data_IF_190923147723
#
_entry.id   IF_190923147723
#
_cell.length_a   1.000
_cell.length_b   1.000
_cell.length_c   1.000
_cell.angle_alpha   90.00
_cell.angle_beta   90.00
_cell.angle_gamma   90.00
#
_symmetry.space_group_name_H-M   'P 1'
#
loop_
_entity.id
_entity.type
_entity.pdbx_description
1 polymer ?
#
# COMPACT_ATOMS: atom_id res chain seq x y z
N UNK A 1 44.51 -4.08 37.45
CA UNK A 1 43.17 -3.43 37.55
C UNK A 1 42.48 -4.15 36.72
N UNK A 2 41.01 -4.61 37.24
CA UNK A 2 40.37 -5.70 36.67
C UNK A 2 39.23 -4.58 36.18
N UNK A 3 39.29 -4.39 34.37
CA UNK A 3 38.00 -3.94 34.29
C UNK A 3 36.80 -4.36 34.27
N UNK A 4 35.83 -3.64 35.30
CA UNK A 4 34.65 -4.04 35.48
C UNK A 4 33.93 -3.82 34.13
N UNK A 5 33.48 -5.04 32.81
CA UNK A 5 32.37 -4.91 31.62
C UNK A 5 31.34 -4.52 32.41
N UNK A 6 30.66 -3.46 32.63
CA UNK A 6 29.75 -2.70 32.43
C UNK A 6 28.23 -3.72 31.69
N UNK A 7 27.44 -4.00 32.20
CA UNK A 7 26.39 -5.41 31.24
C UNK A 7 25.59 -4.27 30.27
N UNK A 8 25.96 -4.16 29.17
CA UNK A 8 25.47 -3.43 28.24
C UNK A 8 23.86 -3.98 28.60
N UNK A 9 22.35 -2.99 28.92
CA UNK A 9 21.47 -2.47 29.06
C UNK A 9 20.86 -3.79 27.97
N UNK A 10 20.20 -4.97 27.96
CA UNK A 10 19.50 -6.15 27.08
C UNK A 10 18.59 -5.31 25.70
N UNK A 11 18.42 -4.01 26.22
CA UNK A 11 17.64 -3.40 25.51
C UNK A 11 18.08 -2.56 24.39
N UNK A 12 19.46 -2.18 24.74
CA UNK A 12 20.57 -1.64 23.53
C UNK A 12 20.63 -2.24 22.39
N UNK A 13 21.31 -3.33 22.91
CA UNK A 13 21.38 -5.09 21.96
C UNK A 13 20.56 -5.23 21.33
N UNK A 14 19.25 -5.34 22.19
CA UNK A 14 17.66 -5.71 21.07
C UNK A 14 17.81 -4.34 19.88
N UNK A 15 17.97 -3.20 20.05
CA UNK A 15 18.10 -2.39 19.19
C UNK A 15 18.85 -1.99 17.61
N UNK A 16 20.34 -2.64 18.46
CA UNK A 16 21.26 -2.51 17.83
C UNK A 16 20.95 -4.19 16.50
N UNK A 17 20.14 -5.11 17.29
CA UNK A 17 19.91 -6.14 15.84
C UNK A 17 19.52 -6.34 14.95
N UNK A 18 17.66 -5.46 16.17
CA UNK A 18 16.76 -5.10 14.80
C UNK A 18 17.12 -3.90 13.81
N UNK A 19 18.13 -3.18 13.91
CA UNK A 19 18.30 -2.22 12.73
C UNK A 19 19.88 -2.32 12.01
N UNK A 20 20.16 -3.90 11.94
CA UNK A 20 21.27 -4.48 11.38
C UNK A 20 20.50 -5.46 10.83
N UNK A 21 19.60 -5.85 11.12
CA UNK A 21 18.48 -7.27 10.57
C UNK A 21 17.95 -5.93 9.27
N UNK A 22 17.11 -5.34 9.76
CA UNK A 22 16.06 -4.82 8.57
C UNK A 22 17.15 -3.89 7.68
N UNK A 23 18.09 -3.11 7.84
CA UNK A 23 18.89 -2.84 7.13
C UNK A 23 19.69 -4.40 6.12
N UNK A 24 20.16 -5.32 6.63
CA UNK A 24 20.52 -6.06 5.41
C UNK A 24 18.42 -6.80 4.95
N UNK A 25 17.71 -6.86 5.11
CA UNK A 25 16.68 -7.27 4.51
C UNK A 25 15.91 -6.26 3.96
N UNK A 26 16.24 -5.12 4.07
CA UNK A 26 16.04 -3.44 2.96
C UNK A 26 16.56 -4.24 1.72
N UNK A 27 17.84 -3.94 2.19
CA UNK A 27 19.01 -4.95 1.21
C UNK A 27 19.06 -5.58 -0.15
N UNK A 28 18.23 -6.67 0.65
CA UNK A 28 17.76 -8.02 0.16
C UNK A 28 17.02 -7.46 -0.34
N UNK A 29 15.87 -6.77 0.05
CA UNK A 29 14.82 -6.66 -0.94
C UNK A 29 15.04 -5.59 -2.44
N UNK A 30 15.98 -4.67 -2.30
CA UNK A 30 16.02 -3.78 -3.05
C UNK A 30 17.02 -4.62 -4.09
N UNK A 31 17.64 -5.70 -3.88
CA UNK A 31 18.11 -6.69 -4.77
C UNK A 31 17.36 -7.53 -5.81
N UNK A 32 15.71 -7.70 -5.03
CA UNK A 32 14.83 -8.77 -5.62
C UNK A 32 14.50 -8.14 -6.55
N UNK A 33 14.58 -9.54 -7.66
CA UNK A 33 13.99 -9.39 -9.25
C UNK A 33 12.92 -8.58 -9.57
N UNK A 34 11.70 -8.93 -8.31
CA UNK A 34 10.54 -8.66 -8.62
C UNK A 34 10.20 -7.17 -8.33
N UNK A 35 11.15 -6.40 -7.08
CA UNK A 35 11.39 -5.30 -6.71
C UNK A 35 12.05 -4.60 -8.24
N UNK A 36 12.78 -4.84 -8.59
CA UNK A 36 13.74 -4.47 -9.36
C UNK A 36 12.83 -4.00 -10.81
N UNK A 37 12.38 -5.10 -11.07
CA UNK A 37 11.26 -5.36 -12.28
C UNK A 37 10.30 -3.88 -11.58
N UNK A 38 9.35 -4.10 -10.63
CA UNK A 38 8.39 -3.00 -10.29
C UNK A 38 9.18 -1.73 -10.24
N UNK A 39 10.26 -1.00 -9.99
CA UNK A 39 10.78 0.20 -10.12
C UNK A 39 10.95 0.34 -11.35
N UNK A 40 11.44 -0.61 -12.45
CA UNK A 40 11.26 -0.30 -13.26
C UNK A 40 10.19 0.03 -14.43
N UNK A 41 9.27 -0.57 -14.11
CA UNK A 41 7.55 -0.58 -14.61
C UNK A 41 7.65 1.07 -14.26
N UNK A 42 7.72 1.13 -12.61
CA UNK A 42 7.37 2.94 -12.18
C UNK A 42 8.00 3.61 -13.22
N UNK A 43 9.13 3.76 -13.51
CA UNK A 43 10.24 4.54 -14.03
C UNK A 43 9.54 4.45 -15.67
N UNK A 44 9.16 3.46 -16.26
CA UNK A 44 8.63 3.53 -17.64
C UNK A 44 7.13 3.89 -17.94
N UNK A 45 6.48 3.85 -16.98
CA UNK A 45 5.20 4.51 -16.29
C UNK A 45 5.29 6.06 -16.30
N UNK A 46 6.20 6.69 -15.75
CA UNK A 46 6.39 8.34 -15.65
C UNK A 46 6.11 9.39 -16.76
N UNK A 47 5.36 8.63 -17.95
CA UNK A 47 5.27 9.52 -19.19
C UNK A 47 4.08 10.41 -18.79
N UNK A 48 3.81 11.25 -19.35
CA UNK A 48 3.07 12.57 -18.81
C UNK A 48 1.67 11.42 -20.21
N UNK A 49 0.46 11.82 -18.99
CA UNK A 49 -0.45 11.44 -20.16
C UNK A 49 -1.46 13.17 -20.50
N UNK A 50 -1.55 13.39 -21.54
CA UNK A 50 -2.10 14.52 -21.55
C UNK A 50 -3.47 15.31 -21.19
N UNK A 51 -4.56 13.94 -21.33
CA UNK A 51 -6.09 14.36 -20.45
C UNK A 51 -6.27 14.31 -19.09
N UNK A 52 -5.26 13.45 -19.00
CA UNK A 52 -5.35 12.99 -17.39
C UNK A 52 -4.43 13.81 -16.21
N UNK A 53 -3.95 14.44 -16.71
CA UNK A 53 -2.50 14.77 -15.89
C UNK A 53 -1.78 14.53 -14.61
N UNK A 54 -1.73 12.99 -15.03
CA UNK A 54 -0.26 12.15 -14.33
C UNK A 54 -1.44 11.10 -13.46
N UNK A 55 -3.12 11.44 -13.28
CA UNK A 55 -4.26 10.51 -12.39
C UNK A 55 -4.58 9.61 -12.95
N UNK A 56 -4.54 8.96 -14.33
CA UNK A 56 -4.59 7.69 -14.74
C UNK A 56 -3.36 6.77 -14.65
N UNK A 57 -2.40 7.60 -13.71
CA UNK A 57 -1.00 6.61 -13.78
C UNK A 57 -0.53 5.82 -12.55
N UNK A 58 -1.73 6.28 -11.05
CA UNK A 58 -1.23 5.93 -9.86
C UNK A 58 -1.25 4.18 -10.27
N UNK A 59 -2.32 3.03 -10.78
CA UNK A 59 -2.50 1.92 -11.13
C UNK A 59 -0.78 1.06 -11.03
N UNK A 60 0.45 2.12 -11.47
CA UNK A 60 1.72 1.62 -11.86
C UNK A 60 2.24 0.88 -10.84
N UNK A 61 2.01 2.22 -10.09
CA UNK A 61 2.43 2.14 -8.59
C UNK A 61 1.76 1.40 -8.07
N UNK A 62 0.72 0.85 -7.53
CA UNK A 62 0.09 -0.17 -7.11
C UNK A 62 0.22 -1.30 -7.73
N UNK A 63 0.48 -1.73 -9.05
CA UNK A 63 0.43 -3.21 -9.74
C UNK A 63 2.07 -3.49 -9.56
N UNK A 64 2.93 -2.74 -9.98
CA UNK A 64 4.39 -2.78 -9.88
C UNK A 64 5.18 -2.93 -8.52
N UNK A 65 4.21 -2.19 -7.49
CA UNK A 65 5.19 -1.86 -6.68
C UNK A 65 4.66 -2.93 -5.10
N UNK A 66 3.22 -2.67 -5.55
CA UNK A 66 2.42 -3.34 -4.87
C UNK A 66 2.38 -4.78 -4.70
N UNK A 67 1.53 -4.92 -6.34
CA UNK A 67 1.20 -6.55 -6.31
C UNK A 67 2.65 -7.52 -6.42
N UNK A 68 3.73 -7.25 -6.88
CA UNK A 68 4.95 -7.73 -6.55
C UNK A 68 6.02 -7.56 -5.98
N UNK A 69 5.79 -6.70 -4.93
CA UNK A 69 6.04 -6.67 -4.09
C UNK A 69 5.17 -7.32 -2.42
N UNK A 70 4.08 -7.72 -2.52
CA UNK A 70 3.46 -8.65 -1.97
C UNK A 70 4.08 -10.09 -2.48
N UNK A 71 4.06 -10.32 -4.10
CA UNK A 71 4.76 -11.90 -3.82
C UNK A 71 6.19 -11.76 -3.19
N UNK A 72 7.12 -10.66 -3.65
CA UNK A 72 8.56 -11.07 -3.39
C UNK A 72 8.90 -10.63 -1.85
N UNK A 73 8.10 -10.24 -1.07
CA UNK A 73 7.97 -10.50 0.55
C UNK A 73 7.81 -11.43 1.34
N UNK A 74 6.30 -11.76 0.73
CA UNK A 74 6.14 -13.24 1.19
C UNK A 74 7.24 -14.40 0.53
N UNK A 75 7.65 -14.41 -0.49
CA UNK A 75 8.78 -15.36 -0.59
C UNK A 75 9.84 -15.06 0.65
N UNK A 76 10.18 -13.83 0.40
CA UNK A 76 11.36 -13.64 1.36
C UNK A 76 10.91 -13.92 2.79
N UNK A 77 9.70 -13.73 3.50
CA UNK A 77 9.41 -14.07 4.97
C UNK A 77 9.50 -15.46 5.27
N UNK A 78 8.65 -16.48 3.90
CA UNK A 78 8.87 -18.01 4.01
C UNK A 78 10.11 -18.09 4.15
N UNK A 79 11.44 -18.19 3.22
CA UNK A 79 12.98 -18.17 3.41
C UNK A 79 13.33 -17.92 4.37
N UNK A 80 13.15 -17.13 5.01
CA UNK A 80 13.86 -16.85 6.82
C UNK A 80 12.49 -17.37 7.45
N UNK A 81 11.73 -17.81 7.46
CA UNK A 81 11.61 -18.98 8.54
C UNK A 81 11.54 -20.82 8.08
N UNK A 82 11.71 -20.94 6.95
CA UNK A 82 12.51 -22.45 6.68
C UNK A 82 13.81 -22.13 6.86
N UNK A 83 14.93 -21.37 6.73
CA UNK A 83 16.44 -21.16 7.22
C UNK A 83 15.86 -20.67 9.00
N UNK A 84 15.44 -20.33 9.49
CA UNK A 84 15.22 -20.51 11.09
C UNK A 84 15.00 -22.54 11.82
N UNK A 85 14.02 -23.20 11.08
CA UNK A 85 13.98 -24.19 11.16
C UNK A 85 15.15 -24.92 10.72
N UNK A 86 15.81 -24.95 9.60
CA UNK A 86 17.08 -25.71 9.61
C UNK A 86 18.45 -25.19 10.42
N UNK A 87 18.19 -24.04 11.08
CA UNK A 87 19.40 -23.69 12.26
C UNK A 87 19.18 -24.55 13.86
N UNK A 88 18.12 -25.28 13.53
CA UNK A 88 17.70 -25.61 15.16
C UNK A 88 17.66 -25.18 15.89
N UNK A 89 18.21 -23.59 16.31
CA UNK A 89 18.04 -22.60 17.41
C UNK A 89 18.38 -21.14 16.50
N UNK A 90 17.25 -20.39 17.19
CA UNK A 90 16.89 -19.30 15.90
C UNK A 90 17.89 -17.86 17.02
N UNK A 91 18.96 -17.81 15.47
CA UNK A 91 19.79 -16.49 16.36
C UNK A 91 19.11 -15.51 17.19
N UNK A 92 17.82 -15.30 16.22
CA UNK A 92 17.15 -13.58 16.79
C UNK A 92 15.27 -14.59 17.15
N UNK A 93 14.60 -13.63 18.18
CA UNK A 93 13.38 -13.86 17.93
C UNK A 93 12.29 -13.38 17.12
N UNK A 94 12.04 -14.22 16.67
CA UNK A 94 10.85 -14.61 15.33
C UNK A 94 9.74 -12.86 15.30
N UNK A 95 9.40 -12.59 16.48
CA UNK A 95 9.11 -10.93 16.35
C UNK A 95 9.90 -9.79 15.64
N UNK A 96 11.30 -10.09 15.82
CA UNK A 96 12.58 -9.18 15.39
C UNK A 96 12.78 -9.21 14.30
N UNK A 97 12.31 -10.67 13.78
CA UNK A 97 12.37 -10.95 12.42
C UNK A 97 11.68 -10.18 11.26
N UNK A 98 10.13 -10.24 11.79
CA UNK A 98 9.39 -10.01 11.48
C UNK A 98 9.11 -8.39 11.50
N UNK A 99 9.64 -7.87 12.40
CA UNK A 99 9.79 -5.99 12.45
C UNK A 99 10.83 -5.78 11.33
N UNK A 100 12.07 -6.77 11.04
CA UNK A 100 13.23 -6.17 10.01
C UNK A 100 12.62 -6.52 9.22
N UNK A 101 11.56 -7.30 8.62
CA UNK A 101 10.67 -7.19 7.13
C UNK A 101 9.94 -6.18 7.05
N UNK A 102 8.91 -6.27 7.69
CA UNK A 102 7.91 -5.07 7.93
C UNK A 102 8.92 -3.51 7.93
N UNK A 103 9.82 -3.12 8.51
CA UNK A 103 10.71 -2.05 7.98
C UNK A 103 11.18 -2.06 6.55
N UNK A 104 11.43 -3.09 6.23
CA UNK A 104 11.61 -3.45 5.12
C UNK A 104 10.60 -2.77 3.62
N UNK A 105 9.65 -3.28 4.06
CA UNK A 105 8.37 -2.49 3.41
C UNK A 105 8.48 -0.78 3.38
N UNK A 106 9.06 -0.23 4.11
CA UNK A 106 9.24 0.98 4.08
C UNK A 106 10.16 1.52 2.34
N UNK A 107 10.79 0.55 2.05
CA UNK A 107 11.76 0.64 0.54
C UNK A 107 10.62 1.30 -0.82
N UNK A 108 9.41 -0.05 -0.48
CA UNK A 108 8.51 0.36 -1.55
C UNK A 108 7.72 1.26 -1.40
N UNK A 109 7.78 1.78 -0.09
CA UNK A 109 7.24 2.95 0.00
C UNK A 109 7.18 4.20 -0.25
N UNK A 110 8.92 4.58 0.13
CA UNK A 110 9.91 5.64 -0.40
C UNK A 110 10.16 5.23 -1.97
N UNK A 111 10.25 4.77 -2.52
CA UNK A 111 9.83 4.34 -3.81
C UNK A 111 8.46 5.14 -4.57
N UNK A 112 7.29 4.60 -3.92
CA UNK A 112 5.79 4.89 -4.07
C UNK A 112 5.92 7.16 -3.80
N UNK A 113 6.48 7.28 -2.96
CA UNK A 113 6.78 8.95 -2.27
C UNK A 113 7.57 9.25 -3.11
N UNK A 114 8.55 8.97 -4.02
CA UNK A 114 8.84 9.69 -4.82
C UNK A 114 8.29 9.87 -6.27
N UNK A 115 8.03 8.99 -6.62
CA UNK A 115 6.75 8.66 -7.74
C UNK A 115 5.19 9.63 -7.89
N UNK A 116 5.33 9.69 -6.29
CA UNK A 116 4.07 10.97 -6.09
C UNK A 116 4.35 11.96 -6.11
N UNK A 117 5.71 12.19 -5.41
CA UNK A 117 6.27 13.82 -5.83
C UNK A 117 6.37 14.10 -7.28
N UNK A 118 7.06 13.35 -7.75
CA UNK A 118 6.68 13.12 -9.16
C UNK A 118 5.80 13.88 -10.20
N UNK A 119 4.35 12.72 -9.95
CA UNK A 119 3.40 13.16 -10.39
C UNK A 119 2.64 14.62 -9.51
N UNK A 120 2.85 14.78 -8.43
CA UNK A 120 2.53 16.28 -8.05
C UNK A 120 3.21 17.17 -8.69
N UNK A 121 4.30 17.62 -8.82
CA UNK A 121 5.06 17.84 -9.60
C UNK A 121 4.62 18.13 -11.44
N UNK A 122 4.77 16.96 -11.80
CA UNK A 122 3.86 16.91 -13.53
C UNK A 122 2.87 17.69 -13.34
N UNK A 123 1.29 17.80 -12.02
CA UNK A 123 0.65 17.75 -12.30
C UNK A 123 -0.09 19.59 -12.24
N UNK A 124 1.34 20.06 -11.70
CA UNK A 124 1.61 21.81 -11.60
C UNK A 124 2.24 22.34 -12.87
N UNK A 125 2.69 21.19 -13.24
CA UNK A 125 3.41 21.95 -14.55
C UNK A 125 2.73 21.45 -15.81
N UNK A 126 1.74 20.98 -15.84
CA UNK A 126 1.19 20.31 -16.33
C UNK A 126 -0.44 20.05 -15.90
N UNK A 127 -0.89 21.18 -15.62
CA UNK A 127 -2.39 20.59 -15.46
C UNK A 127 -3.70 20.12 -16.42
N UNK A 128 -4.33 19.08 -16.17
CA UNK A 128 -5.09 18.70 -16.82
C UNK A 128 -5.98 19.52 -17.78
N UNK A 129 -6.73 19.44 -19.21
CA UNK A 129 -7.47 20.71 -19.69
C UNK A 129 -8.80 20.33 -18.96
N UNK A 130 -9.44 21.43 -19.45
CA UNK A 130 -10.63 21.54 -18.56
C UNK A 130 -11.81 20.60 -18.40
N UNK A 131 -12.04 19.56 -19.68
CA UNK A 131 -12.22 18.60 -20.20
C UNK A 131 -11.68 17.33 -19.10
N UNK A 132 -10.92 17.34 -19.01
CA UNK A 132 -10.07 16.26 -18.43
C UNK A 132 -10.27 15.77 -16.96
N UNK A 133 -9.30 14.96 -16.24
CA UNK A 133 -9.58 14.65 -14.40
C UNK A 133 -8.25 15.16 -14.17
N UNK A 134 -8.74 15.91 -13.12
CA UNK A 134 -9.88 16.07 -12.16
C UNK A 134 -10.55 17.75 -12.61
N UNK A 135 -12.02 17.43 -12.62
CA UNK A 135 -12.41 18.45 -12.95
C UNK A 135 -13.59 18.98 -11.36
N UNK A 136 -13.95 20.10 -11.90
CA UNK A 136 -15.35 21.01 -10.59
C UNK A 136 -14.35 20.93 -9.85
N UNK A 137 -15.21 21.31 -8.42
CA UNK A 137 -14.72 21.90 -6.99
C UNK A 137 -13.81 21.38 -6.51
N UNK A 138 -13.08 20.43 -7.17
CA UNK A 138 -11.70 19.39 -6.49
C UNK A 138 -11.51 20.60 -5.35
N UNK A 139 -10.96 20.09 -4.27
CA UNK A 139 -10.09 21.05 -3.72
C UNK A 139 -8.52 20.38 -4.06
N UNK A 140 -7.34 20.84 -3.73
CA UNK A 140 -5.92 20.35 -4.04
C UNK A 140 -5.61 19.24 -2.72
N UNK A 141 -6.02 19.16 -1.81
CA UNK A 141 -6.12 18.28 -0.58
C UNK A 141 -6.74 16.75 -1.23
N UNK A 142 -7.87 17.13 -2.02
CA UNK A 142 -8.52 15.64 -2.32
C UNK A 142 -7.60 15.54 -3.50
N UNK A 143 -7.27 15.89 -4.65
CA UNK A 143 -5.97 15.72 -5.74
C UNK A 143 -4.90 14.74 -4.77
N UNK A 144 -3.99 15.29 -3.70
CA UNK A 144 -3.13 14.81 -3.19
C UNK A 144 -3.53 13.77 -2.25
N UNK A 145 -4.67 14.02 -1.54
CA UNK A 145 -4.86 12.09 -1.23
C UNK A 145 -5.20 11.45 -2.08
N UNK A 146 -5.59 11.20 -3.83
CA UNK A 146 -6.32 10.11 -4.32
C UNK A 146 -4.59 9.79 -4.61
N UNK A 147 -3.65 10.54 -5.48
CA UNK A 147 -2.27 10.59 -5.40
C UNK A 147 -1.77 9.67 -4.44
N UNK A 148 -1.54 9.86 -3.58
CA UNK A 148 -1.37 9.65 -1.91
C UNK A 148 -1.41 8.17 -1.55
N UNK A 149 -2.97 7.86 -1.66
CA UNK A 149 -3.76 6.66 -1.41
C UNK A 149 -3.50 5.17 -2.26
N UNK A 150 -3.52 6.38 -3.62
CA UNK A 150 -2.97 5.34 -5.17
C UNK A 150 -1.88 5.04 -5.37
N UNK A 151 -0.91 5.24 -4.88
CA UNK A 151 0.34 5.34 -5.12
C UNK A 151 0.91 5.12 -4.32
N UNK A 152 1.61 5.72 -3.35
CA UNK A 152 2.58 5.08 -1.78
C UNK A 152 2.22 4.30 -1.28
N UNK A 153 0.63 4.22 -0.53
CA UNK A 153 -0.08 3.64 0.38
C UNK A 153 -0.44 1.96 -0.28
N UNK A 154 -0.63 1.70 -1.93
CA UNK A 154 -0.60 0.91 -2.42
C UNK A 154 0.38 0.22 -2.48
N UNK A 155 1.81 0.53 -2.80
CA UNK A 155 3.27 0.38 -3.05
C UNK A 155 3.66 -0.21 -1.51
N UNK A 156 2.94 0.43 -0.61
CA UNK A 156 3.47 -0.12 1.41
C UNK A 156 2.16 -1.08 1.66
N UNK A 157 1.06 -1.21 1.53
CA UNK A 157 -0.05 -2.24 1.78
C UNK A 157 -0.06 -3.37 1.26
N UNK A 158 0.47 -3.73 -0.31
CA UNK A 158 0.89 -5.17 -0.85
C UNK A 158 2.03 -6.15 0.04
N UNK A 159 3.41 -5.43 -0.19
CA UNK A 159 4.44 -6.19 0.98
C UNK A 159 4.04 -6.22 2.15
N UNK A 160 3.76 -5.67 2.98
CA UNK A 160 2.73 -5.54 4.11
C UNK A 160 1.83 -6.91 4.52
N UNK A 161 1.09 -6.77 3.20
CA UNK A 161 0.18 -8.12 3.14
C UNK A 161 0.90 -9.50 2.70
N UNK A 162 1.82 -8.98 1.55
CA UNK A 162 3.35 -10.28 1.76
C UNK A 162 3.86 -11.28 3.20
N UNK A 163 4.39 -10.13 3.86
CA UNK A 163 4.30 -10.34 5.22
C UNK A 163 3.28 -11.40 5.74
N UNK A 164 2.31 -11.12 6.09
CA UNK A 164 1.07 -11.90 6.59
C UNK A 164 1.12 -12.64 6.22
N UNK A 165 0.86 -12.97 4.79
CA UNK A 165 1.06 -13.97 3.76
C UNK A 165 1.58 -15.70 4.24
N UNK A 166 2.98 -14.53 4.08
CA UNK A 166 4.25 -15.51 4.08
C UNK A 166 4.14 -15.76 5.72
N UNK A 167 3.76 -15.63 7.13
CA UNK A 167 3.58 -16.38 8.19
C UNK A 167 2.71 -17.09 8.24
N UNK A 168 2.03 -16.52 7.88
CA UNK A 168 0.63 -17.91 8.13
C UNK A 168 0.29 -18.26 7.43
N UNK A 169 0.96 -18.35 5.91
CA UNK A 169 0.27 -19.40 5.10
C UNK A 169 1.51 -19.57 4.07
N UNK A 170 2.68 -20.34 5.16
CA UNK A 170 3.86 -20.42 4.10
C UNK A 170 4.43 -21.52 3.07
N UNK A 171 3.19 -22.04 2.52
CA UNK A 171 3.06 -22.54 0.70
C UNK A 171 3.33 -22.02 -0.11
N UNK A 172 4.09 -22.60 -0.81
CA UNK A 172 4.73 -22.40 -2.59
C UNK A 172 2.57 -21.73 -3.15
N UNK A 173 2.75 -21.09 -4.04
CA UNK A 173 1.55 -20.54 -4.59
C UNK A 173 0.94 -20.02 -4.11
N UNK A 174 0.50 -19.64 -2.65
CA UNK A 174 -0.90 -18.90 -1.89
C UNK A 174 -0.05 -17.27 -2.24
N UNK A 175 0.95 -17.13 -2.30
CA UNK A 175 1.04 -15.96 -2.70
C UNK A 175 1.08 -15.15 -3.87
N UNK A 176 1.19 -15.66 -5.12
CA UNK A 176 0.51 -15.36 -6.35
C UNK A 176 -1.07 -15.79 -6.50
N UNK A 177 -1.65 -16.80 -5.46
CA UNK A 177 -3.12 -16.84 -5.66
C UNK A 177 -3.23 -15.91 -4.99
N UNK A 178 -3.51 -15.25 -3.47
CA UNK A 178 -3.54 -14.50 -3.11
C UNK A 178 -3.28 -12.62 -3.76
N UNK A 179 -2.68 -12.70 -4.57
CA UNK A 179 -2.20 -11.61 -5.54
C UNK A 179 -3.10 -11.38 -6.65
N UNK A 180 -3.65 -12.75 -7.19
CA UNK A 180 -4.75 -13.27 -8.20
C UNK A 180 -5.87 -12.66 -7.75
N UNK A 181 -6.62 -12.95 -6.47
CA UNK A 181 -7.86 -12.96 -5.91
C UNK A 181 -7.47 -11.34 -5.20
N UNK A 182 -6.63 -10.71 -5.27
CA UNK A 182 -6.41 -9.22 -4.60
C UNK A 182 -6.75 -8.56 -5.60
N UNK A 183 -6.20 -8.48 -7.21
CA UNK A 183 -6.30 -8.07 -8.42
C UNK A 183 -8.21 -8.24 -8.52
N UNK A 184 -8.46 -9.51 -8.40
CA UNK A 184 -9.92 -9.47 -9.35
C UNK A 184 -10.77 -8.64 -8.31
N UNK A 185 -10.57 -9.14 -6.67
CA UNK A 185 -11.28 -7.90 -5.94
C UNK A 185 -11.84 -5.87 -6.07
N UNK A 186 -10.21 -5.77 -6.41
CA UNK A 186 -9.83 -4.34 -6.76
C UNK A 186 -11.08 -4.19 -8.13
N UNK A 187 -10.38 -5.23 -8.99
CA UNK A 187 -11.27 -5.14 -10.24
C UNK A 187 -12.93 -4.68 -10.10
N UNK A 188 -13.18 -5.95 -9.32
CA UNK A 188 -14.91 -5.71 -9.02
C UNK A 188 -15.57 -4.21 -8.09
N UNK A 189 -14.39 -3.90 -7.20
CA UNK A 189 -15.11 -2.71 -6.15
C UNK A 189 -14.26 -1.59 -6.96
N UNK A 190 -13.24 -1.19 -7.02
CA UNK A 190 -13.03 -0.41 -7.66
C UNK A 190 -13.58 0.88 -8.47
N UNK A 191 -14.68 0.31 -8.71
CA UNK A 191 -15.98 1.32 -8.95
C UNK A 191 -16.16 1.61 -11.00
N UNK A 192 -16.03 0.42 -11.41
CA UNK A 192 -16.11 0.11 -13.06
C UNK A 192 -17.76 -0.63 -12.90
N UNK A 193 -18.07 -1.61 -11.65
CA UNK A 193 -19.44 -2.06 -11.71
C UNK A 193 -20.23 -1.18 -10.83
N UNK A 194 -21.07 -0.84 -11.76
CA UNK A 194 -22.27 0.54 -11.52
C UNK A 194 -22.85 0.00 -9.79
N UNK A 195 -23.17 -1.25 -9.84
CA UNK A 195 -23.90 -1.16 -8.67
C UNK A 195 -22.95 -1.34 -7.04
N UNK A 196 -21.89 -1.60 -7.73
CA UNK A 196 -20.38 -1.87 -6.41
C UNK A 196 -20.37 -0.34 -5.99
N UNK A 197 -20.28 1.11 -6.88
CA UNK A 197 -20.11 2.09 -6.65
C UNK A 197 -19.96 2.30 -5.02
N UNK A 198 -21.25 2.52 -4.87
CA UNK A 198 -21.42 2.77 -3.29
C UNK A 198 -20.37 2.58 -1.97
N UNK A 199 -20.25 0.98 -2.79
CA UNK A 199 -18.83 0.13 -1.08
C UNK A 199 -17.62 0.11 -2.19
N UNK A 200 -17.45 0.83 -2.61
CA UNK A 200 -16.03 0.83 -3.84
C UNK A 200 -15.02 1.25 -2.72
N UNK A 201 -15.33 2.18 -1.80
CA UNK A 201 -14.38 2.46 -0.51
C UNK A 201 -13.47 1.48 0.04
N UNK A 202 -14.38 0.32 0.21
CA UNK A 202 -13.63 -1.35 0.50
C UNK A 202 -12.73 -1.20 0.23
N UNK A 203 -12.69 -1.22 -0.92
CA UNK A 203 -11.12 -1.71 -2.10
C UNK A 203 -9.81 -1.38 -1.11
N UNK A 204 -9.11 -1.86 -0.73
CA UNK A 204 -7.49 -1.31 -0.98
C UNK A 204 -6.76 -0.28 -2.41
N UNK A 205 -7.64 -0.49 -3.35
CA UNK A 205 -7.47 0.38 -4.00
C UNK A 205 -8.96 1.06 -4.91
N UNK A 206 -9.24 1.65 -5.14
CA UNK A 206 -10.67 2.60 -5.89
C UNK A 206 -10.22 3.36 -6.74
N UNK A 207 -11.53 4.00 -7.90
CA UNK A 207 -10.87 4.82 -8.64
C UNK A 207 -11.79 5.88 -8.18
N UNK A 208 -11.22 7.02 -7.90
CA UNK A 208 -12.20 8.79 -7.48
C UNK A 208 -12.47 8.89 -8.70
N UNK A 209 -12.17 8.87 -10.01
CA UNK A 209 -12.73 9.28 -11.15
C UNK A 209 -11.64 8.81 -12.26
N UNK A 210 -12.05 9.46 -13.78
CA UNK A 210 -11.69 8.76 -14.68
C UNK A 210 -12.35 8.54 -16.02
N UNK A 211 -12.21 8.30 -17.13
CA UNK A 211 -13.07 8.23 -18.46
C UNK A 211 -14.18 6.81 -18.15
N UNK A 212 -14.84 6.94 -17.70
CA UNK A 212 -16.43 5.60 -17.35
C UNK A 212 -17.01 6.02 -18.57
N UNK A 213 -17.47 7.31 -19.28
CA UNK A 213 -18.72 7.30 -20.49
C UNK A 213 -19.48 7.22 -19.48
N UNK A 214 -20.52 8.28 -20.98
CA UNK A 214 -21.95 8.19 -20.36
C UNK A 214 -22.12 7.74 -22.05
N UNK A 215 -23.91 7.52 -21.95
CA UNK A 215 -24.53 6.60 -23.22
C UNK A 215 -24.41 7.92 -24.32
N UNK A 216 -23.57 8.15 -25.42
CA UNK A 216 -22.91 8.25 -26.42
C UNK A 216 -22.39 8.83 -26.51
N UNK A 217 -21.13 9.04 -25.40
CA UNK A 217 -19.65 9.76 -25.34
C UNK A 217 -18.93 8.50 -24.24
N UNK A 218 -18.12 7.84 -24.73
CA UNK A 218 -17.21 6.52 -23.59
C UNK A 218 -16.56 7.28 -22.95
N UNK A 219 -15.96 8.10 -23.51
CA UNK A 219 -14.67 8.57 -22.95
C UNK A 219 -14.43 10.10 -22.11
N UNK A 220 -16.16 9.99 -21.82
CA UNK A 220 -16.45 11.11 -20.75
C UNK A 220 -16.12 11.20 -19.54
N UNK A 221 -15.25 12.08 -19.04
CA UNK A 221 -14.76 12.32 -17.90
C UNK A 221 -15.78 12.17 -16.77
N UNK A 222 -15.46 11.16 -15.59
CA UNK A 222 -16.23 11.16 -14.57
C UNK A 222 -15.42 10.93 -12.98
N UNK A 223 -16.34 12.21 -11.94
CA UNK A 223 -15.53 12.23 -10.55
C UNK A 223 -16.37 11.82 -9.60
N UNK A 224 -16.44 11.06 -9.05
CA UNK A 224 -17.21 9.67 -8.20
C UNK A 224 -17.01 10.10 -7.03
N UNK A 225 -18.16 9.70 -5.96
CA UNK A 225 -18.53 10.46 -4.66
C UNK A 225 -17.54 9.55 -3.52
N UNK A 226 -16.96 10.41 -2.68
CA UNK A 226 -16.62 9.87 -1.55
C UNK A 226 -15.21 10.88 -1.09
N UNK A 227 -14.58 10.14 0.01
CA UNK A 227 -13.65 11.46 0.67
C UNK A 227 -12.13 10.48 0.34
N UNK A 228 -11.20 11.01 -0.33
CA UNK A 228 -10.20 10.18 -0.55
C UNK A 228 -9.52 10.63 0.93
N UNK A 229 -9.37 11.60 1.76
CA UNK A 229 -8.73 11.54 2.51
C UNK A 229 -8.73 10.90 3.51
N UNK A 230 -10.15 10.23 3.92
CA UNK A 230 -10.96 9.44 5.01
C UNK A 230 -10.53 7.88 4.33
N UNK A 231 -10.39 7.97 2.97
CA UNK A 231 -9.69 6.51 2.34
C UNK A 231 -8.41 6.22 2.76
N UNK A 232 -7.07 7.44 2.51
CA UNK A 232 -5.95 7.60 2.89
C UNK A 232 -6.00 6.66 4.68
N UNK A 233 -6.75 7.62 5.62
CA UNK A 233 -6.80 6.98 6.68
C UNK A 233 -7.11 5.60 6.87
N UNK A 234 -8.03 5.10 6.41
CA UNK A 234 -8.39 3.57 6.05
C UNK A 234 -7.17 2.78 5.53
N UNK A 235 -6.67 3.20 4.75
CA UNK A 235 -5.70 2.30 4.22
C UNK A 235 -4.56 2.36 5.44
N UNK A 236 -3.89 3.50 5.86
CA UNK A 236 -3.04 3.20 7.09
C UNK A 236 -3.22 2.79 7.78
N UNK A 237 -4.47 2.59 8.60
CA UNK A 237 -5.03 1.57 9.17
C UNK A 237 -4.91 0.50 9.23
N UNK A 238 -5.35 -0.19 7.87
CA UNK A 238 -5.14 -1.69 7.45
C UNK A 238 -3.62 -1.47 7.27
N UNK A 239 -2.55 -1.16 6.63
CA UNK A 239 -1.12 -1.53 7.12
C UNK A 239 -1.11 -1.57 8.41
N UNK A 240 -1.21 -1.00 9.10
CA UNK A 240 -1.10 -0.98 10.61
C UNK A 240 -1.62 -2.42 10.87
N UNK A 241 -2.88 -2.41 10.65
CA UNK A 241 -3.35 -4.06 10.92
C UNK A 241 -3.06 -4.93 10.38
N UNK A 242 -1.65 -5.13 9.35
CA UNK A 242 -0.85 -5.92 8.68
C UNK A 242 0.14 -6.49 9.65
N UNK A 243 0.57 -5.06 9.73
CA UNK A 243 1.95 -5.57 10.61
C UNK A 243 1.54 -6.30 12.47
N UNK A 244 0.33 -5.34 12.68
CA UNK A 244 -0.19 -6.04 13.96
C UNK A 244 -0.41 -7.48 13.41
N UNK A 245 -0.90 -8.12 12.69
CA UNK A 245 -1.77 -9.46 12.39
C UNK A 245 -0.22 -10.13 11.99
N UNK A 246 1.12 -9.64 11.22
CA UNK A 246 2.45 -10.68 10.95
C UNK A 246 3.29 -10.44 12.58
N UNK A 247 2.99 -9.24 13.35
CA UNK A 247 3.92 -9.68 14.70
C UNK A 247 3.26 -10.84 15.78
N UNK A 248 1.51 -10.72 15.72
CA UNK A 248 1.15 -11.48 16.63
C UNK A 248 0.94 -12.92 16.04
N UNK A 249 1.50 -13.46 15.23
CA UNK A 249 1.96 -14.86 15.20
C UNK A 249 3.05 -15.72 15.72
N UNK A 250 3.99 -14.44 16.40
CA UNK A 250 4.91 -15.18 17.17
C UNK A 250 3.82 -15.02 18.88
N UNK A 251 3.50 -16.21 19.24
CA UNK A 251 3.12 -16.32 20.84
C UNK A 251 3.61 -15.16 21.95
N UNK A 252 4.89 -15.21 21.81
CA UNK A 252 5.75 -14.03 22.46
C UNK A 252 4.98 -12.59 22.42
N UNK A 253 4.51 -12.25 21.45
CA UNK A 253 4.50 -10.70 20.75
C UNK A 253 3.16 -10.72 21.49
N UNK A 254 2.06 -11.53 21.50
CA UNK A 254 0.65 -11.61 21.89
C UNK A 254 0.87 -11.04 23.47
N UNK A 255 0.97 -9.57 23.15
CA UNK A 255 0.49 -8.88 24.54
C UNK A 255 -0.80 -7.94 24.97
N UNK A 256 -1.14 -7.75 25.48
CA UNK A 256 -2.91 -6.63 25.84
C UNK A 256 -2.46 -5.58 25.14
N UNK A 257 -1.21 -4.96 24.88
CA UNK A 257 -1.60 -3.95 24.20
C UNK A 257 -1.39 -3.87 22.51
N UNK A 258 -0.45 -4.96 22.50
CA UNK A 258 -0.40 -5.60 21.10
C UNK A 258 -2.27 -5.45 20.76
N UNK A 259 -2.93 -6.07 21.43
CA UNK A 259 -4.76 -6.47 21.31
C UNK A 259 -5.19 -5.37 21.50
N UNK A 260 -5.00 -4.36 22.43
CA UNK A 260 -5.69 -2.76 22.11
C UNK A 260 -5.39 -2.19 20.95
N UNK A 261 -4.11 -2.34 20.17
CA UNK A 261 -3.62 -1.82 19.18
C UNK A 261 -4.42 -2.16 18.30
N UNK A 262 -4.56 -3.65 17.82
CA UNK A 262 -5.01 -3.87 16.90
C UNK A 262 -6.63 -4.04 16.86
N UNK A 263 -7.15 -3.81 18.27
CA UNK A 263 -8.65 -3.07 18.26
C UNK A 263 -8.86 -1.69 18.15
N UNK A 264 -8.05 -0.80 18.23
CA UNK A 264 -8.42 0.67 17.88
C UNK A 264 -7.99 0.84 16.52
N UNK A 265 -7.13 -0.10 15.72
CA UNK A 265 -6.89 -0.21 14.93
C UNK A 265 -8.05 -0.03 13.74
N UNK A 266 -8.99 -1.74 14.22
CA UNK A 266 -9.66 -1.95 13.52
C UNK A 266 -11.13 -0.83 13.82
N UNK A 267 -11.26 -0.57 14.62
CA UNK A 267 -12.45 0.70 14.51
C UNK A 267 -12.14 1.70 14.09
N UNK A 268 -11.03 2.58 13.97
CA UNK A 268 -10.47 3.81 13.36
C UNK A 268 -10.69 3.15 11.62
N UNK A 269 -10.31 1.79 11.06
CA UNK A 269 -10.79 1.34 9.99
C UNK A 269 -12.02 1.06 9.65
N UNK A 270 -12.78 1.01 9.94
CA UNK A 270 -14.27 1.27 10.19
C UNK A 270 -14.89 2.64 10.04
N UNK A 271 -14.49 3.09 11.18
CA UNK A 271 -14.59 4.86 10.95
C UNK A 271 -14.34 5.48 9.74
N UNK A 272 -12.99 5.16 9.39
CA UNK A 272 -12.43 6.19 8.19
C UNK A 272 -13.51 5.84 7.15
N UNK A 273 -13.47 3.92 7.13
CA UNK A 273 -14.24 3.50 5.50
C UNK A 273 -15.39 4.21 5.56
N UNK A 274 -16.21 4.67 6.81
CA UNK A 274 -17.68 5.00 6.41
C UNK A 274 -17.68 6.58 6.35
N UNK A 275 -16.82 6.63 6.62
CA UNK A 275 -16.36 8.38 6.93
C UNK A 275 -16.09 8.45 5.33
N UNK A 276 -15.55 7.71 4.65
CA UNK A 276 -14.78 8.08 2.45
C UNK A 276 -15.57 8.12 1.94
N UNK A 277 -17.14 6.99 2.51
CA UNK A 277 -18.34 6.55 1.89
C UNK A 277 -19.28 7.98 1.89
N UNK A 278 -19.40 8.76 3.19
CA UNK A 278 -20.50 9.50 3.64
C UNK A 278 -19.82 10.55 3.09
N UNK A 279 -18.76 11.15 3.16
CA UNK A 279 -18.06 12.72 3.06
C UNK A 279 -17.34 13.09 1.65
N UNK A 280 -17.49 13.88 1.78
CA UNK A 280 -16.04 14.40 0.46
C UNK A 280 -17.71 14.85 -0.61
N UNK A 281 -17.25 14.19 -2.00
CA UNK A 281 -18.17 14.56 -3.06
C UNK A 281 -19.19 13.63 -2.41
N UNK A 282 -20.66 14.73 -2.75
CA UNK A 282 -21.65 14.11 -2.04
C UNK A 282 -22.41 12.98 -3.31
N UNK A 283 -22.19 12.99 -4.70
CA UNK A 283 -21.97 12.13 -5.89
C UNK A 283 -21.69 12.07 -6.81
N UNK A 284 -21.35 11.66 -7.85
CA UNK A 284 -20.90 11.23 -8.63
C UNK A 284 -21.19 12.44 -9.94
N UNK A 285 -20.27 13.17 -10.45
CA UNK A 285 -20.47 14.20 -10.92
C UNK A 285 -19.62 13.66 -12.34
N UNK A 286 -20.57 13.76 -13.40
CA UNK A 286 -20.25 14.24 -15.23
C UNK A 286 -19.33 15.27 -15.62
N UNK A 287 -18.36 15.25 -16.29
CA UNK A 287 -17.78 16.61 -16.84
C UNK A 287 -18.52 17.70 -17.70
N UNK A 288 -19.10 18.57 -17.41
CA UNK A 288 -20.37 18.56 -18.63
C UNK A 288 -20.03 19.70 -19.83
N UNK A 289 -18.27 19.25 -20.28
CA UNK A 289 -17.83 19.39 -21.29
C UNK A 289 -17.61 17.89 -21.75
N UNK A 290 -17.92 17.76 -23.05
CA UNK A 290 -17.95 16.63 -24.37
C UNK A 290 -16.60 16.42 -24.07
N UNK A 291 -16.16 14.68 -24.52
CA UNK A 291 -14.56 14.31 -25.08
C UNK A 291 -14.59 14.93 -26.02
N UNK A 292 -13.38 15.12 -26.70
CA UNK A 292 -13.01 15.72 -27.87
C UNK A 292 -12.90 14.64 -28.85
#
# INVERSE_FOLDING_TARGET
MSAQALPLPATAAGRGVLRRLAASETRRYARHPLFVIGVLLCLLGLRPDAREASFANPIVPAAALGVLGLVAMASMTRDAAALRRAAGAPPVPERVQTAALVLACLLPFAVGLLWYGWNVRLYHVNPPPPDGFPFGPVTEGWRLAVLFGEGPMAALGGPLLGVVIGRWWPRRGVAPMVAVLLVAFVIAFQGLVAPLRPVRHVSPWTYFGGPFGVKGDPERMLLMSGSPQWWVGYLVCLCGLAVVAALWHDPRARTPRLRAVGAVLLAAAVVACVLAMVTGIDHTMVNPLGSP
#
